data_IF_948258710253
#
_entry.id   IF_948258710253
#
_cell.length_a   1.000
_cell.length_b   1.000
_cell.length_c   1.000
_cell.angle_alpha   90.00
_cell.angle_beta   90.00
_cell.angle_gamma   90.00
#
_symmetry.space_group_name_H-M   'P 1'
#
loop_
_entity.id
_entity.type
_entity.pdbx_description
1 polymer ?
#
# COMPACT_ATOMS: atom_id res chain seq x y z
N UNK A 1 44.72 35.84 30.53
CA UNK A 1 44.67 34.37 31.33
C UNK A 1 43.34 33.89 30.96
N UNK A 2 43.24 32.33 30.27
CA UNK A 2 42.62 31.30 29.51
C UNK A 2 41.16 31.80 30.32
N UNK A 3 40.16 31.51 29.72
CA UNK A 3 39.28 30.25 30.25
C UNK A 3 37.73 30.66 29.45
N UNK A 4 37.41 30.18 28.22
CA UNK A 4 36.69 28.97 27.98
C UNK A 4 35.47 29.10 28.90
N UNK A 5 34.44 29.19 28.62
CA UNK A 5 33.15 28.66 28.61
C UNK A 5 31.84 28.66 27.38
N UNK A 6 32.09 27.57 26.80
CA UNK A 6 31.50 26.60 26.01
C UNK A 6 29.66 26.98 25.95
N UNK A 7 29.40 27.74 25.17
CA UNK A 7 27.69 27.34 24.35
C UNK A 7 27.44 26.72 23.46
N UNK A 8 26.60 25.76 23.96
CA UNK A 8 26.30 24.87 22.98
C UNK A 8 24.74 25.16 21.87
N UNK A 9 25.85 25.84 20.47
CA UNK A 9 24.59 25.82 19.59
C UNK A 9 24.11 25.15 18.71
N UNK A 10 22.66 24.41 18.88
CA UNK A 10 22.42 23.15 18.17
C UNK A 10 21.56 23.93 16.67
N UNK A 11 22.97 23.58 15.67
CA UNK A 11 22.78 23.86 14.56
C UNK A 11 20.92 23.57 13.74
N UNK A 12 20.42 23.48 13.64
CA UNK A 12 19.33 23.64 12.37
C UNK A 12 19.57 23.21 11.22
N UNK A 13 19.55 22.10 11.15
CA UNK A 13 19.76 21.44 9.85
C UNK A 13 19.47 22.29 8.84
N UNK A 14 20.03 23.22 8.00
CA UNK A 14 19.54 23.71 6.71
C UNK A 14 18.65 22.74 5.68
N UNK A 15 17.42 22.64 5.28
CA UNK A 15 16.86 22.46 4.53
C UNK A 15 17.65 23.02 2.94
N UNK A 16 18.65 22.75 2.08
CA UNK A 16 19.20 23.11 1.02
C UNK A 16 18.46 22.64 -0.25
N UNK A 17 17.62 22.66 -0.96
CA UNK A 17 17.47 21.60 -1.74
C UNK A 17 17.76 21.75 -2.60
N UNK A 18 18.85 22.32 -3.02
CA UNK A 18 19.83 22.65 -4.17
C UNK A 18 21.11 21.73 -4.06
N UNK A 19 20.90 20.65 -3.00
CA UNK A 19 22.33 19.59 -2.91
C UNK A 19 22.09 18.50 -3.85
N UNK A 20 21.04 18.26 -4.35
CA UNK A 20 20.98 16.52 -5.33
C UNK A 20 21.08 16.76 -6.66
N UNK A 21 21.60 17.81 -6.92
CA UNK A 21 21.68 17.88 -8.67
C UNK A 21 23.18 17.44 -9.07
N UNK A 22 24.07 17.22 -8.12
CA UNK A 22 25.45 17.04 -8.95
C UNK A 22 25.96 15.91 -8.67
N UNK A 23 25.65 15.06 -8.61
CA UNK A 23 26.42 13.48 -8.70
C UNK A 23 26.17 12.35 -9.81
N UNK A 24 25.66 12.89 -11.26
CA UNK A 24 25.42 12.14 -12.62
C UNK A 24 26.35 13.08 -13.56
N UNK A 25 27.47 12.89 -13.49
CA UNK A 25 28.38 13.58 -14.64
C UNK A 25 29.60 12.72 -14.60
N UNK A 26 30.23 11.44 -14.92
CA UNK A 26 31.11 10.67 -15.20
C UNK A 26 30.33 9.02 -15.64
N UNK A 27 31.12 8.70 -16.46
CA UNK A 27 31.75 8.21 -17.87
C UNK A 27 30.51 7.90 -18.62
N UNK A 28 30.47 8.33 -19.55
CA UNK A 28 29.32 7.18 -20.86
C UNK A 28 30.14 7.83 -21.89
N UNK A 29 30.57 7.06 -22.93
CA UNK A 29 31.44 7.18 -23.82
C UNK A 29 30.18 8.25 -24.87
N UNK A 30 30.93 9.03 -25.82
CA UNK A 30 30.52 9.57 -26.60
C UNK A 30 29.81 9.56 -27.29
N UNK A 31 28.60 9.53 -28.07
CA UNK A 31 27.57 9.26 -29.11
C UNK A 31 26.62 10.66 -28.77
N UNK A 32 27.02 11.79 -28.41
CA UNK A 32 26.54 13.30 -28.47
C UNK A 32 25.76 13.46 -29.77
N UNK A 33 24.48 13.32 -30.00
CA UNK A 33 23.43 13.94 -30.53
C UNK A 33 23.29 15.11 -30.22
N UNK A 34 23.85 16.17 -30.98
CA UNK A 34 23.02 17.71 -30.11
C UNK A 34 21.85 18.03 -30.19
N UNK A 35 21.24 17.08 -30.87
CA UNK A 35 19.98 17.87 -30.91
C UNK A 35 19.03 17.52 -29.15
N UNK A 36 19.70 16.58 -28.73
CA UNK A 36 19.36 16.28 -27.19
C UNK A 36 19.82 16.95 -26.19
N UNK A 37 20.88 17.51 -26.54
CA UNK A 37 21.40 18.44 -25.47
C UNK A 37 20.56 19.89 -25.50
N UNK A 38 20.00 20.40 -26.47
CA UNK A 38 18.86 21.65 -27.19
C UNK A 38 17.85 21.41 -26.17
N UNK A 39 17.19 20.35 -26.63
CA UNK A 39 15.92 20.01 -25.75
C UNK A 39 15.90 20.16 -24.08
N UNK A 40 17.32 19.40 -23.43
CA UNK A 40 17.57 19.82 -22.00
C UNK A 40 17.34 21.26 -21.86
N UNK A 41 18.12 22.37 -22.76
CA UNK A 41 18.54 23.37 -22.32
C UNK A 41 17.17 24.36 -22.45
N UNK A 42 16.02 23.90 -22.64
CA UNK A 42 14.71 24.77 -22.83
C UNK A 42 14.11 24.82 -22.05
N UNK A 43 14.11 23.02 -21.63
CA UNK A 43 13.11 22.50 -20.20
C UNK A 43 13.59 23.71 -18.52
N UNK A 44 15.01 23.88 -19.30
CA UNK A 44 15.42 24.17 -17.78
C UNK A 44 15.42 25.66 -17.76
N UNK A 45 15.35 26.59 -18.91
CA UNK A 45 15.02 27.84 -19.07
C UNK A 45 13.32 28.05 -18.47
N UNK A 46 12.64 27.00 -19.15
CA UNK A 46 11.04 27.23 -18.73
C UNK A 46 11.22 27.15 -17.41
N UNK A 47 11.53 25.79 -16.74
CA UNK A 47 11.52 25.57 -15.20
C UNK A 47 12.10 27.27 -14.34
N UNK A 48 13.21 27.78 -14.80
CA UNK A 48 13.70 28.89 -14.19
C UNK A 48 12.49 29.94 -14.36
N UNK A 49 12.07 30.42 -15.64
CA UNK A 49 10.75 31.00 -15.64
C UNK A 49 9.49 30.79 -15.19
N UNK A 50 9.58 30.07 -14.56
CA UNK A 50 8.28 30.02 -13.97
C UNK A 50 8.23 29.93 -12.54
N UNK A 51 9.34 29.53 -12.26
CA UNK A 51 9.90 29.95 -10.70
C UNK A 51 9.95 31.32 -10.42
N UNK A 52 10.34 32.52 -11.76
CA UNK A 52 10.96 33.64 -11.60
C UNK A 52 9.03 34.11 -11.18
N UNK A 53 8.61 33.29 -12.25
CA UNK A 53 6.81 34.17 -12.41
C UNK A 53 5.82 34.09 -11.26
N UNK A 54 6.27 32.41 -10.17
CA UNK A 54 5.74 32.32 -9.13
C UNK A 54 5.98 33.29 -8.17
N UNK A 55 7.57 33.50 -7.83
CA UNK A 55 8.51 34.39 -7.45
C UNK A 55 7.55 35.60 -7.12
N UNK A 56 7.49 36.57 -8.34
CA UNK A 56 6.93 37.85 -8.53
C UNK A 56 5.51 38.07 -8.16
N UNK A 57 4.45 36.84 -7.92
CA UNK A 57 3.02 36.84 -7.30
C UNK A 57 3.36 36.98 -6.18
N UNK A 58 3.97 36.12 -5.73
CA UNK A 58 4.34 35.64 -3.83
C UNK A 58 4.88 37.31 -3.69
N UNK A 59 5.57 38.13 -4.02
CA UNK A 59 6.24 39.35 -3.53
C UNK A 59 5.22 40.41 -3.75
N UNK A 60 4.29 39.84 -4.94
CA UNK A 60 3.26 40.88 -5.18
C UNK A 60 2.34 41.04 -4.05
N UNK A 61 1.42 39.58 -3.57
CA UNK A 61 0.82 39.55 -2.73
C UNK A 61 1.04 39.94 -1.23
N UNK A 62 2.96 39.77 -1.09
CA UNK A 62 3.16 39.81 0.33
C UNK A 62 2.94 41.82 0.35
N UNK A 63 3.43 42.27 -0.70
CA UNK A 63 3.49 43.92 -1.02
C UNK A 63 1.98 44.46 -0.62
N UNK A 64 0.81 43.95 -1.02
CA UNK A 64 -0.22 44.29 -0.96
C UNK A 64 -0.96 44.00 0.66
N UNK A 65 -0.45 42.71 1.14
CA UNK A 65 -0.56 42.98 2.34
C UNK A 65 -0.12 43.61 3.65
N UNK A 66 1.17 43.97 3.02
CA UNK A 66 1.97 44.70 4.14
C UNK A 66 1.27 46.17 3.89
N UNK A 67 0.95 46.81 2.41
CA UNK A 67 0.22 47.64 2.22
C UNK A 67 -0.70 48.10 3.64
N UNK A 68 -1.90 46.91 3.35
CA UNK A 68 -3.06 46.69 3.96
C UNK A 68 -3.09 46.88 5.50
N UNK A 69 -2.10 46.48 5.88
CA UNK A 69 -1.68 46.47 7.57
C UNK A 69 -1.09 48.11 7.76
N UNK A 70 -0.11 48.60 6.75
CA UNK A 70 0.32 50.04 6.47
C UNK A 70 -0.57 50.97 7.06
N UNK A 71 -2.26 50.79 5.84
CA UNK A 71 -2.69 51.62 5.74
C UNK A 71 -3.35 51.63 6.86
N UNK A 72 -4.25 50.31 7.42
CA UNK A 72 -4.50 50.19 8.93
C UNK A 72 -3.96 51.04 10.28
N UNK A 73 -2.91 50.33 9.86
CA UNK A 73 -1.78 51.28 10.94
C UNK A 73 -1.75 52.86 11.21
N UNK A 74 -2.14 53.82 10.06
CA UNK A 74 -2.64 54.86 9.37
C UNK A 74 -4.16 55.19 9.88
N UNK A 75 -4.35 54.91 9.74
CA UNK A 75 -5.91 54.53 10.02
C UNK A 75 -6.45 54.75 11.34
N UNK A 76 -5.57 54.36 12.12
CA UNK A 76 -6.00 54.31 13.46
C UNK A 76 -5.36 55.35 14.28
N UNK A 77 -4.64 56.14 13.81
CA UNK A 77 -4.00 57.37 14.26
C UNK A 77 -4.77 58.59 13.86
N UNK A 78 -5.31 58.38 13.35
CA UNK A 78 -6.28 59.39 12.34
C UNK A 78 -4.97 60.53 11.06
N UNK A 79 -3.92 60.19 11.43
CA UNK A 79 -2.41 60.95 10.33
C UNK A 79 -3.31 61.13 8.66
N UNK A 80 -3.74 60.02 8.05
CA UNK A 80 -4.32 59.32 7.20
C UNK A 80 -5.05 60.63 6.30
N UNK A 81 -6.38 60.92 7.08
CA UNK A 81 -6.53 62.08 6.15
C UNK A 81 -5.69 63.67 6.02
N UNK A 82 -5.11 63.73 6.63
CA UNK A 82 -3.95 64.96 6.49
C UNK A 82 -2.78 64.40 4.84
N UNK A 83 -2.41 63.27 5.14
CA UNK A 83 -1.19 62.45 3.99
C UNK A 83 -2.15 62.52 2.73
N UNK A 84 -2.98 61.86 2.57
CA UNK A 84 -3.55 61.53 1.54
C UNK A 84 -4.65 63.46 0.95
N UNK A 85 -4.59 64.04 1.23
CA UNK A 85 -5.20 65.06 0.99
C UNK A 85 -4.20 66.53 0.24
N UNK A 86 -3.01 65.58 0.68
CA UNK A 86 -1.86 66.49 0.01
C UNK A 86 -1.73 65.69 -1.62
N UNK A 87 -1.64 66.61 -2.16
CA UNK A 87 -1.39 66.35 -4.06
C UNK A 87 -0.52 65.26 -4.47
N UNK A 88 0.76 65.78 -3.56
CA UNK A 88 1.91 64.75 -3.74
C UNK A 88 1.92 63.18 -3.71
N UNK A 89 1.18 63.06 -2.77
CA UNK A 89 0.25 61.51 -2.66
C UNK A 89 -0.16 61.29 -4.02
N UNK A 90 -0.95 61.79 -4.22
CA UNK A 90 -1.96 60.93 -5.43
C UNK A 90 -1.31 60.73 -6.39
N UNK A 91 -0.48 62.19 -6.81
CA UNK A 91 0.92 61.47 -7.99
C UNK A 91 1.96 60.30 -7.35
N UNK A 92 2.24 60.18 -6.54
CA UNK A 92 3.01 58.88 -6.12
C UNK A 92 1.92 57.45 -6.75
N UNK A 93 0.61 57.46 -6.23
CA UNK A 93 0.24 56.56 -6.35
C UNK A 93 -0.40 56.86 -7.29
N UNK A 94 -0.33 57.50 -8.74
CA UNK A 94 -0.46 57.34 -9.81
C UNK A 94 0.56 56.68 -10.53
N UNK A 95 1.67 57.19 -10.61
CA UNK A 95 2.74 56.88 -11.17
C UNK A 95 3.46 55.29 -10.88
N UNK A 96 3.30 54.98 -9.89
CA UNK A 96 2.87 53.30 -9.26
C UNK A 96 2.25 52.47 -10.15
N UNK A 97 1.08 52.88 -10.00
CA UNK A 97 0.13 52.08 -11.19
C UNK A 97 0.75 52.45 -12.73
N UNK A 98 0.92 53.29 -12.93
CA UNK A 98 1.68 53.54 -14.47
C UNK A 98 2.92 52.63 -14.61
N UNK A 99 4.06 52.51 -13.41
CA UNK A 99 4.93 51.95 -14.04
C UNK A 99 5.30 50.67 -13.80
N UNK A 100 4.07 50.17 -13.12
CA UNK A 100 3.33 48.50 -12.84
C UNK A 100 3.12 47.76 -13.73
N UNK A 101 1.85 48.87 -14.53
CA UNK A 101 1.65 48.33 -15.94
C UNK A 101 2.61 48.52 -17.35
N UNK A 102 3.26 49.29 -17.20
CA UNK A 102 4.74 49.35 -18.20
C UNK A 102 5.67 48.24 -18.48
N UNK A 103 5.66 47.90 -16.66
CA UNK A 103 6.86 46.86 -16.41
C UNK A 103 6.24 45.88 -16.96
N UNK A 104 5.11 45.60 -16.41
CA UNK A 104 3.73 44.35 -16.97
C UNK A 104 3.83 43.65 -18.60
N UNK A 105 3.30 44.95 -19.46
CA UNK A 105 3.49 45.09 -20.73
C UNK A 105 4.75 44.48 -21.42
N UNK A 106 5.42 45.20 -20.89
CA UNK A 106 7.03 44.49 -21.66
C UNK A 106 7.66 43.88 -21.22
N UNK A 107 7.42 42.90 -20.48
CA UNK A 107 7.50 41.70 -19.80
C UNK A 107 7.26 40.78 -20.84
N UNK A 108 5.54 41.14 -21.07
CA UNK A 108 4.70 40.07 -21.57
C UNK A 108 5.57 40.29 -23.11
N UNK A 109 5.57 40.89 -23.71
CA UNK A 109 5.94 41.60 -24.90
C UNK A 109 7.00 40.72 -25.37
N UNK A 110 8.54 40.25 -24.22
CA UNK A 110 9.04 40.32 -24.45
C UNK A 110 9.01 38.56 -24.69
N UNK A 111 8.44 37.92 -23.73
CA UNK A 111 8.36 36.18 -23.05
C UNK A 111 7.00 36.06 -24.72
N UNK A 112 6.34 36.83 -24.85
CA UNK A 112 5.71 36.50 -26.75
C UNK A 112 6.49 36.17 -27.60
N UNK A 113 7.58 37.37 -27.95
CA UNK A 113 8.59 37.00 -28.92
C UNK A 113 9.90 36.30 -28.72
N UNK A 114 9.92 35.99 -27.72
CA UNK A 114 11.24 34.96 -27.23
C UNK A 114 10.66 33.24 -27.31
N UNK A 115 9.48 33.60 -26.39
CA UNK A 115 9.21 32.08 -26.29
C UNK A 115 8.29 31.35 -27.42
N UNK A 116 7.38 32.48 -28.05
CA UNK A 116 6.76 31.84 -29.01
C UNK A 116 6.18 32.07 -30.44
N UNK A 117 7.37 32.85 -30.82
CA UNK A 117 7.68 33.12 -32.24
C UNK A 117 9.01 31.66 -31.96
N UNK A 118 8.64 30.79 -32.87
CA UNK A 118 9.46 30.07 -33.29
C UNK A 118 10.30 30.08 -34.19
N UNK A 119 11.49 30.86 -34.32
CA UNK A 119 12.00 31.14 -35.53
C UNK A 119 13.32 30.71 -35.66
N UNK A 120 13.47 28.82 -35.54
CA UNK A 120 14.25 28.44 -35.60
C UNK A 120 13.69 27.21 -36.61
N UNK A 121 13.98 27.92 -38.18
CA UNK A 121 13.67 26.67 -39.10
C UNK A 121 15.13 25.96 -38.62
N UNK A 122 14.60 24.69 -38.04
CA UNK A 122 15.77 23.54 -37.93
C UNK A 122 15.59 23.02 -39.24
N UNK A 123 16.15 23.17 -40.13
CA UNK A 123 16.35 22.06 -41.32
C UNK A 123 17.13 20.53 -41.25
N UNK A 124 16.39 19.70 -40.80
CA UNK A 124 16.31 18.46 -40.31
C UNK A 124 16.15 18.29 -42.22
N UNK A 125 17.04 16.82 -42.68
CA UNK A 125 16.75 16.79 -44.04
C UNK A 125 16.00 16.27 -44.66
N UNK A 126 15.41 17.41 -45.75
CA UNK A 126 14.23 16.95 -45.90
C UNK A 126 13.90 16.02 -47.06
N UNK A 127 14.38 15.08 -47.32
CA UNK A 127 13.87 13.65 -47.58
C UNK A 127 13.21 12.60 -47.38
N UNK A 128 12.23 12.70 -47.62
CA UNK A 128 11.03 12.01 -47.31
C UNK A 128 10.87 11.30 -48.77
N UNK A 129 11.09 9.95 -47.56
CA UNK A 129 10.99 8.23 -48.73
C UNK A 129 9.46 7.75 -48.35
N UNK A 130 9.21 7.90 -49.46
CA UNK A 130 7.40 7.47 -49.73
C UNK A 130 7.14 6.27 -50.34
N UNK A 131 6.77 5.24 -49.55
CA UNK A 131 6.92 3.82 -50.15
C UNK A 131 5.17 3.64 -49.54
N UNK A 132 4.37 2.93 -50.58
CA UNK A 132 3.29 3.05 -50.96
C UNK A 132 2.79 1.60 -51.59
N UNK A 133 3.90 1.08 -50.94
CA UNK A 133 3.76 -0.31 -51.60
C UNK A 133 4.64 -1.42 -51.25
N UNK A 134 4.36 -2.98 -50.81
CA UNK A 134 5.12 -3.58 -50.88
C UNK A 134 5.24 -5.08 -51.77
N UNK A 135 4.72 -4.74 -52.72
CA UNK A 135 4.17 -5.73 -53.99
C UNK A 135 5.11 -6.25 -54.74
N UNK A 136 6.74 -5.36 -54.75
CA UNK A 136 7.66 -5.64 -55.74
C UNK A 136 8.43 -6.82 -55.07
N UNK A 137 8.15 -7.59 -54.17
CA UNK A 137 8.66 -8.62 -53.23
C UNK A 137 10.11 -8.15 -53.01
N UNK A 138 11.19 -9.40 -52.32
CA UNK A 138 12.23 -9.92 -51.91
C UNK A 138 13.59 -9.36 -53.11
N UNK A 139 14.19 -8.37 -53.17
CA UNK A 139 14.98 -7.60 -53.60
C UNK A 139 16.35 -7.14 -53.22
N UNK A 140 17.48 -8.37 -53.54
CA UNK A 140 18.48 -8.01 -52.33
C UNK A 140 19.40 -7.90 -53.57
N UNK A 141 19.30 -6.95 -54.88
CA UNK A 141 20.11 -6.57 -55.67
C UNK A 141 20.27 -5.12 -56.04
N UNK A 142 19.28 -4.88 -56.25
CA UNK A 142 18.82 -3.42 -56.44
C UNK A 142 18.46 -2.47 -55.18
N UNK A 143 19.21 -1.50 -54.87
CA UNK A 143 18.84 -0.46 -53.64
C UNK A 143 18.04 0.95 -53.95
N UNK A 144 17.29 1.68 -53.33
CA UNK A 144 16.84 2.38 -53.81
C UNK A 144 18.36 3.45 -53.92
N UNK A 145 18.54 4.35 -54.97
CA UNK A 145 19.85 5.37 -54.85
C UNK A 145 19.13 6.88 -54.32
N UNK A 146 19.73 7.36 -53.66
CA UNK A 146 19.47 8.68 -53.51
C UNK A 146 20.53 9.79 -54.07
N UNK A 147 19.96 10.77 -54.97
CA UNK A 147 18.85 11.33 -54.95
C UNK A 147 17.63 10.87 -56.17
N UNK A 148 17.99 9.71 -56.49
CA UNK A 148 17.49 10.02 -58.27
C UNK A 148 16.26 8.56 -57.87
N UNK A 149 16.18 7.87 -57.05
CA UNK A 149 15.43 7.17 -56.90
C UNK A 149 14.32 7.15 -55.50
N UNK A 150 13.82 8.07 -54.86
CA UNK A 150 13.02 8.30 -53.67
C UNK A 150 11.66 8.35 -53.54
N UNK A 151 10.66 8.34 -54.60
CA UNK A 151 9.47 7.29 -54.45
C UNK A 151 9.34 6.02 -56.05
N UNK A 152 8.28 5.56 -55.42
CA UNK A 152 7.82 4.30 -56.47
C UNK A 152 8.90 2.89 -55.63
N UNK A 153 9.39 3.04 -54.70
CA UNK A 153 9.96 1.94 -54.58
C UNK A 153 8.91 0.63 -54.00
N UNK A 154 8.65 -0.26 -54.35
CA UNK A 154 8.00 -1.43 -53.95
C UNK A 154 8.57 -2.82 -53.40
N UNK A 155 9.96 -2.78 -53.83
CA UNK A 155 10.93 -3.74 -53.06
C UNK A 155 11.07 -3.72 -51.65
N UNK A 156 11.55 -4.89 -51.50
CA UNK A 156 11.82 -5.42 -49.54
C UNK A 156 13.18 -5.74 -49.56
N UNK A 157 14.19 -5.62 -48.69
CA UNK A 157 15.51 -6.84 -48.72
C UNK A 157 15.21 -8.07 -48.26
N UNK A 158 14.35 -8.28 -47.36
CA UNK A 158 13.81 -9.43 -46.57
C UNK A 158 12.65 -9.39 -46.06
N UNK A 159 11.68 -10.70 -45.28
CA UNK A 159 10.74 -10.49 -44.74
C UNK A 159 10.96 -12.50 -44.03
N UNK A 160 10.17 -12.44 -42.35
CA UNK A 160 10.04 -12.68 -42.35
C UNK A 160 8.82 -14.39 -42.30
N UNK A 161 8.24 -15.30 -42.24
CA UNK A 161 7.34 -15.97 -42.77
C UNK A 161 5.79 -15.60 -42.38
N UNK A 162 6.21 -15.26 -41.05
CA UNK A 162 5.25 -14.18 -40.40
C UNK A 162 5.02 -13.15 -40.87
N UNK A 163 5.56 -12.37 -41.35
CA UNK A 163 4.66 -11.22 -42.24
C UNK A 163 4.35 -11.60 -43.58
N UNK A 164 3.24 -10.59 -43.90
CA UNK A 164 2.99 -10.57 -45.72
C UNK A 164 3.03 -9.44 -46.00
N UNK A 165 3.51 -9.15 -46.65
CA UNK A 165 3.46 -7.78 -47.16
C UNK A 165 2.81 -7.94 -48.86
N UNK A 166 1.50 -7.10 -49.27
CA UNK A 166 0.76 -6.78 -50.12
C UNK A 166 1.29 -4.96 -50.40
N UNK A 167 0.64 -4.78 -51.33
CA UNK A 167 0.07 -3.67 -52.41
C UNK A 167 -0.06 -2.29 -51.36
N UNK A 168 -0.73 -2.76 -50.55
CA UNK A 168 -1.62 -1.90 -49.41
C UNK A 168 -1.38 -2.04 -48.10
N UNK A 169 -0.30 -3.26 -47.33
CA UNK A 169 -0.45 -3.23 -46.21
C UNK A 169 0.97 -4.00 -45.80
N UNK A 170 1.60 -3.94 -44.67
CA UNK A 170 2.53 -5.31 -44.14
C UNK A 170 1.37 -5.73 -42.75
N UNK A 171 1.25 -7.14 -42.70
CA UNK A 171 0.67 -7.72 -41.61
C UNK A 171 1.08 -8.50 -40.83
N UNK A 172 1.16 -9.27 -39.65
CA UNK A 172 1.70 -10.19 -39.21
C UNK A 172 0.87 -11.42 -39.80
N UNK A 173 0.61 -12.07 -40.29
CA UNK A 173 0.58 -13.88 -40.70
C UNK A 173 -0.28 -14.29 -39.26
N UNK A 174 -1.05 -14.75 -38.63
CA UNK A 174 -1.55 -15.78 -37.10
C UNK A 174 -1.22 -16.70 -37.58
N UNK A 175 -0.04 -16.91 -36.79
CA UNK A 175 0.37 -17.89 -36.61
C UNK A 175 -0.26 -18.93 -35.31
N UNK A 176 -1.15 -19.34 -34.89
CA UNK A 176 -1.48 -20.28 -33.79
C UNK A 176 -0.44 -21.52 -33.50
N UNK A 177 0.11 -21.51 -32.63
CA UNK A 177 1.19 -22.31 -32.39
C UNK A 177 0.58 -23.41 -30.91
N UNK A 178 0.31 -25.13 -30.76
CA UNK A 178 0.28 -25.46 -29.64
C UNK A 178 1.17 -25.83 -28.89
N UNK A 179 1.04 -25.58 -27.86
CA UNK A 179 1.71 -26.34 -26.85
C UNK A 179 1.19 -27.92 -26.30
N UNK A 180 2.15 -28.39 -25.68
CA UNK A 180 2.22 -29.74 -24.95
C UNK A 180 2.98 -30.06 -24.15
N UNK A 181 2.67 -29.70 -22.65
CA UNK A 181 3.29 -30.03 -21.75
C UNK A 181 2.82 -31.66 -20.83
N UNK A 182 3.80 -32.49 -20.50
CA UNK A 182 3.70 -33.93 -20.54
C UNK A 182 4.58 -34.12 -19.08
N UNK A 183 5.08 -33.64 -18.63
CA UNK A 183 5.81 -33.46 -17.00
C UNK A 183 5.81 -32.72 -16.61
N UNK A 184 5.68 -32.81 -15.01
CA UNK A 184 5.90 -32.16 -13.85
C UNK A 184 6.84 -30.81 -13.93
N UNK A 185 8.15 -31.14 -14.53
CA UNK A 185 8.77 -29.96 -15.18
C UNK A 185 8.39 -28.95 -15.92
N UNK A 186 7.45 -29.03 -17.14
CA UNK A 186 6.90 -28.44 -17.52
C UNK A 186 5.91 -27.35 -17.44
N UNK A 187 5.15 -28.16 -16.40
CA UNK A 187 3.77 -27.13 -16.07
C UNK A 187 4.61 -26.25 -14.92
N UNK A 188 5.60 -26.46 -14.60
CA UNK A 188 6.46 -25.56 -13.46
C UNK A 188 7.13 -24.20 -13.98
N UNK A 189 7.55 -24.37 -15.69
CA UNK A 189 8.39 -23.26 -16.35
C UNK A 189 7.05 -22.15 -17.09
N UNK A 190 6.27 -22.97 -16.80
CA UNK A 190 4.74 -21.37 -17.46
C UNK A 190 4.75 -20.53 -16.31
N UNK A 191 4.00 -19.21 -16.21
CA UNK A 191 3.56 -18.60 -15.09
C UNK A 191 2.81 -18.33 -15.02
N UNK A 192 1.37 -19.79 -14.31
CA UNK A 192 0.15 -19.41 -14.27
C UNK A 192 0.15 -19.35 -12.09
N UNK A 193 -0.68 -18.14 -12.15
CA UNK A 193 0.34 -17.82 -10.59
C UNK A 193 -0.24 -17.77 -9.32
N UNK A 194 -0.88 -19.34 -9.33
CA UNK A 194 -1.93 -19.72 -8.33
C UNK A 194 -1.93 -21.21 -8.04
N UNK A 195 -0.15 -21.82 -7.97
CA UNK A 195 -0.17 -23.15 -7.92
C UNK A 195 1.78 -23.25 -8.07
N UNK A 196 2.33 -24.46 -7.53
CA UNK A 196 3.42 -24.96 -7.81
C UNK A 196 3.89 -26.13 -7.16
N UNK A 197 4.72 -27.37 -7.49
CA UNK A 197 4.86 -28.21 -7.42
C UNK A 197 5.16 -29.29 -6.08
N UNK A 198 4.40 -29.90 -5.80
CA UNK A 198 5.12 -31.09 -4.77
C UNK A 198 4.89 -32.70 -5.47
N UNK A 199 5.73 -33.37 -5.19
CA UNK A 199 5.91 -34.92 -5.75
C UNK A 199 5.55 -35.13 -6.86
N UNK A 200 5.46 -33.95 -7.86
CA UNK A 200 4.93 -34.19 -9.04
C UNK A 200 3.38 -33.04 -9.51
N UNK A 201 3.29 -31.94 -8.67
CA UNK A 201 1.77 -31.48 -8.60
C UNK A 201 1.78 -30.07 -7.97
N UNK A 202 1.51 -28.81 -9.13
CA UNK A 202 1.51 -27.81 -8.59
C UNK A 202 0.94 -27.02 -6.95
N UNK A 203 1.54 -26.41 -6.17
CA UNK A 203 1.56 -25.66 -5.05
C UNK A 203 2.05 -24.33 -4.69
N UNK A 204 2.02 -23.22 -4.24
CA UNK A 204 1.12 -22.45 -2.92
C UNK A 204 -0.44 -21.52 -3.59
N UNK A 205 -1.25 -22.06 -3.58
CA UNK A 205 -2.52 -21.25 -3.72
C UNK A 205 -2.44 -19.86 -2.98
N UNK A 206 -2.66 -18.90 -3.50
CA UNK A 206 -3.08 -17.79 -2.43
C UNK A 206 -3.98 -17.43 -1.48
N UNK A 207 -4.50 -16.62 -0.70
CA UNK A 207 -5.73 -17.25 -0.10
C UNK A 207 -6.92 -16.60 -1.13
N UNK A 208 -7.91 -17.31 -1.31
CA UNK A 208 -8.96 -17.42 -1.92
C UNK A 208 -8.93 -18.21 -2.87
N UNK A 209 -7.86 -19.02 -3.67
CA UNK A 209 -7.43 -20.04 -4.26
C UNK A 209 -8.20 -21.50 -3.51
N UNK A 210 -8.38 -22.08 -4.69
CA UNK A 210 -9.14 -23.35 -4.42
C UNK A 210 -8.64 -24.33 -4.19
N UNK A 211 -8.37 -25.03 -2.71
CA UNK A 211 -7.35 -26.13 -2.55
C UNK A 211 -7.48 -27.18 -1.72
N UNK A 212 -7.52 -28.42 -2.04
CA UNK A 212 -7.98 -29.59 -1.79
C UNK A 212 -6.92 -30.04 0.04
N UNK A 213 -5.54 -29.48 -0.05
CA UNK A 213 -5.27 -29.57 0.80
C UNK A 213 -4.52 -28.50 1.66
N UNK A 214 -4.25 -28.85 3.10
CA UNK A 214 -3.54 -27.49 3.70
C UNK A 214 -2.28 -26.96 3.24
N UNK A 215 -1.70 -28.23 2.66
CA UNK A 215 -0.61 -28.00 2.35
C UNK A 215 -0.22 -27.32 1.07
N UNK A 216 -1.60 -27.58 0.33
CA UNK A 216 -2.04 -26.45 -0.96
C UNK A 216 -1.87 -25.34 -0.63
N UNK A 217 -2.08 -24.41 0.41
CA UNK A 217 -2.08 -23.30 0.65
C UNK A 217 -1.51 -22.33 1.24
N UNK A 218 -0.52 -21.08 0.60
CA UNK A 218 0.48 -20.43 1.88
C UNK A 218 -0.30 -20.14 3.20
N UNK A 219 -1.58 -19.78 3.38
CA UNK A 219 -2.05 -19.85 4.31
C UNK A 219 -1.60 -21.52 5.73
N UNK A 220 -1.15 -22.43 4.74
CA UNK A 220 -1.73 -23.67 5.28
C UNK A 220 -2.60 -24.32 5.68
N UNK A 221 -3.92 -23.47 5.62
CA UNK A 221 -4.91 -23.39 6.13
C UNK A 221 -6.10 -23.77 4.35
N UNK A 222 -6.77 -25.11 4.81
CA UNK A 222 -8.23 -24.76 3.83
C UNK A 222 -9.06 -24.87 4.79
N UNK A 223 -10.29 -24.07 4.17
CA UNK A 223 -11.64 -23.97 4.53
C UNK A 223 -12.59 -24.02 3.59
N UNK A 224 -13.65 -24.66 3.32
CA UNK A 224 -14.48 -24.79 2.59
C UNK A 224 -14.04 -25.06 1.42
N UNK A 225 -12.73 -25.93 1.00
CA UNK A 225 -11.99 -26.49 -0.46
C UNK A 225 -11.44 -24.94 -1.20
N UNK A 226 -10.63 -23.78 -0.10
CA UNK A 226 -10.01 -22.83 -0.30
C UNK A 226 -9.07 -22.54 0.60
N UNK A 227 -8.30 -22.02 0.15
CA UNK A 227 -7.27 -21.53 1.39
C UNK A 227 -7.76 -20.09 1.45
N UNK A 228 -7.60 -20.05 3.08
CA UNK A 228 -8.11 -18.96 3.70
C UNK A 228 -7.00 -18.80 4.86
N UNK A 229 -6.52 -17.58 5.01
CA UNK A 229 -6.13 -17.06 6.32
C UNK A 229 -6.49 -18.18 7.77
N UNK A 230 -4.85 -18.76 8.24
CA UNK A 230 -5.18 -19.61 9.48
C UNK A 230 -5.58 -18.92 9.83
N UNK A 231 -7.00 -19.11 10.45
CA UNK A 231 -8.39 -18.79 11.23
C UNK A 231 -7.56 -18.73 13.07
N UNK A 232 -6.23 -19.32 13.11
CA UNK A 232 -5.69 -19.19 14.36
C UNK A 232 -4.69 -18.16 14.23
N UNK A 233 -4.99 -16.58 14.97
CA UNK A 233 -4.50 -15.90 15.07
C UNK A 233 -3.39 -16.01 16.19
N UNK A 234 -2.17 -16.02 16.00
CA UNK A 234 -0.75 -15.51 17.34
C UNK A 234 -1.59 -15.34 18.35
N UNK A 235 -1.58 -15.55 19.76
CA UNK A 235 -1.98 -15.24 20.98
C UNK A 235 -0.63 -14.87 21.29
N UNK A 236 -1.04 -13.21 20.75
CA UNK A 236 0.54 -12.13 21.44
C UNK A 236 1.64 -12.63 20.84
N UNK A 237 2.39 -12.02 19.94
CA UNK A 237 3.93 -11.64 19.88
C UNK A 237 4.49 -10.74 21.13
N UNK A 238 4.68 -11.54 22.24
CA UNK A 238 6.36 -11.26 22.54
C UNK A 238 6.24 -10.76 23.98
N UNK A 239 5.33 -10.96 24.99
CA UNK A 239 5.41 -10.37 26.32
C UNK A 239 5.55 -11.64 27.14
N UNK A 240 7.27 -11.83 27.67
CA UNK A 240 7.24 -13.11 28.44
C UNK A 240 6.62 -12.99 29.99
N UNK A 241 6.17 -13.93 29.85
CA UNK A 241 5.14 -14.47 30.78
C UNK A 241 3.64 -14.15 31.12
N UNK A 242 3.42 -14.13 29.77
CA UNK A 242 1.67 -14.11 29.58
C UNK A 242 1.02 -15.31 29.78
N UNK A 243 -0.12 -15.43 30.11
CA UNK A 243 -0.99 -16.76 30.01
C UNK A 243 -1.42 -17.20 28.96
N UNK A 244 -1.16 -16.15 27.90
CA UNK A 244 -1.27 -16.83 26.21
C UNK A 244 -0.11 -16.93 25.71
N UNK A 245 1.28 -17.15 25.79
CA UNK A 245 2.48 -16.71 25.47
C UNK A 245 2.09 -18.38 24.96
N UNK A 246 3.21 -18.72 23.26
CA UNK A 246 3.20 -20.18 22.68
C UNK A 246 1.65 -19.92 21.84
N UNK A 247 0.36 -19.23 22.44
CA UNK A 247 -0.66 -20.00 22.14
C UNK A 247 -1.24 -19.25 20.52
N UNK A 248 -1.92 -19.74 20.50
CA UNK A 248 -3.06 -19.42 18.83
C UNK A 248 -4.52 -19.16 20.07
N UNK A 249 -5.20 -18.32 19.41
CA UNK A 249 -6.94 -18.01 19.22
C UNK A 249 -7.36 -17.63 17.91
N UNK A 250 -8.91 -18.79 18.06
CA UNK A 250 -9.62 -18.41 16.83
C UNK A 250 -10.44 -16.98 16.88
N UNK A 251 -10.26 -16.58 15.18
CA UNK A 251 -10.18 -15.20 14.96
C UNK A 251 -11.78 -14.81 14.91
N UNK A 252 -12.57 -15.99 15.01
CA UNK A 252 -13.85 -15.42 14.93
C UNK A 252 -14.71 -16.13 16.20
N UNK A 253 -15.50 -16.10 17.12
CA UNK A 253 -16.66 -16.86 17.80
C UNK A 253 -17.04 -17.75 17.01
N UNK A 254 -17.13 -19.02 17.48
CA UNK A 254 -18.13 -20.24 17.35
C UNK A 254 -19.35 -19.89 16.61
N UNK A 255 -19.82 -20.50 16.41
CA UNK A 255 -21.28 -20.29 15.85
C UNK A 255 -22.30 -20.45 16.56
N UNK A 256 -23.04 -19.25 17.22
CA UNK A 256 -24.23 -19.18 18.13
C UNK A 256 -23.33 -19.48 19.51
N UNK A 257 -24.23 -19.80 20.76
CA UNK A 257 -23.68 -19.48 22.20
C UNK A 257 -24.24 -21.22 22.33
N UNK A 258 -23.46 -21.43 23.16
CA UNK A 258 -23.33 -23.12 23.38
C UNK A 258 -23.28 -23.11 25.19
N UNK A 259 -23.79 -24.84 25.57
CA UNK A 259 -23.85 -24.32 27.34
C UNK A 259 -22.42 -24.86 27.37
N UNK A 260 -22.02 -24.86 28.77
CA UNK A 260 -20.77 -25.25 29.36
C UNK A 260 -20.90 -26.83 29.07
N UNK A 261 -22.23 -27.53 29.52
CA UNK A 261 -22.67 -28.82 30.11
C UNK A 261 -24.23 -28.74 30.12
N UNK A 262 -24.50 -29.99 29.54
CA UNK A 262 -25.65 -30.36 29.33
C UNK A 262 -26.00 -30.55 30.43
N UNK A 263 -25.85 -30.71 31.56
CA UNK A 263 -26.30 -30.85 32.91
C UNK A 263 -25.62 -30.25 34.24
N UNK A 264 -26.18 -29.62 35.30
CA UNK A 264 -25.96 -29.12 36.36
C UNK A 264 -25.51 -30.01 37.89
N UNK A 265 -24.21 -30.58 36.96
CA UNK A 265 -23.46 -31.53 37.73
C UNK A 265 -21.78 -30.91 37.69
N UNK A 266 -20.97 -31.20 38.95
CA UNK A 266 -19.69 -31.07 38.95
C UNK A 266 -19.25 -32.02 37.56
N UNK A 267 -18.10 -31.19 37.82
CA UNK A 267 -16.81 -31.76 36.53
C UNK A 267 -16.19 -32.93 37.29
N UNK A 268 -15.67 -33.65 36.63
CA UNK A 268 -14.96 -35.14 37.21
C UNK A 268 -14.44 -35.11 35.95
N UNK A 269 -13.43 -36.82 36.42
CA UNK A 269 -12.77 -37.10 35.30
C UNK A 269 -13.32 -38.25 34.67
N UNK A 270 -13.34 -38.32 33.27
CA UNK A 270 -11.88 -37.78 32.89
C UNK A 270 -11.85 -36.45 31.79
N UNK A 271 -12.73 -35.66 32.03
CA UNK A 271 -12.96 -34.87 31.51
C UNK A 271 -12.49 -33.26 32.08
N UNK A 272 -12.00 -33.47 33.11
CA UNK A 272 -11.86 -32.18 34.15
C UNK A 272 -10.53 -32.86 35.09
N UNK A 273 -9.65 -31.97 35.32
CA UNK A 273 -8.65 -32.12 36.49
C UNK A 273 -8.32 -30.84 37.28
N UNK A 274 -8.14 -30.82 38.35
CA UNK A 274 -7.63 -29.75 38.71
C UNK A 274 -6.01 -29.45 38.74
N UNK A 275 -5.56 -27.94 39.37
CA UNK A 275 -4.09 -27.54 39.08
C UNK A 275 -3.72 -27.40 37.44
N UNK A 276 -5.03 -27.32 36.68
CA UNK A 276 -4.52 -26.95 35.35
C UNK A 276 -4.93 -25.76 35.65
N UNK A 277 -5.85 -24.92 36.09
CA UNK A 277 -5.61 -23.71 36.18
C UNK A 277 -4.75 -23.00 37.11
N UNK A 278 -3.21 -22.22 36.84
CA UNK A 278 -2.24 -21.63 37.93
C UNK A 278 -2.62 -20.72 38.97
N UNK A 279 -3.44 -19.92 38.61
CA UNK A 279 -4.78 -19.05 39.49
C UNK A 279 -5.58 -19.77 40.39
N UNK A 280 -6.40 -20.93 40.07
CA UNK A 280 -7.05 -21.44 40.72
C UNK A 280 -6.48 -23.22 40.90
N UNK A 281 -5.91 -23.82 41.17
CA UNK A 281 -5.71 -24.77 41.66
C UNK A 281 -6.51 -25.71 41.60
N UNK A 282 -7.65 -25.04 43.21
CA UNK A 282 -8.63 -26.53 43.48
C UNK A 282 -9.62 -26.58 42.70
N UNK A 283 -9.73 -25.34 41.52
CA UNK A 283 -10.90 -26.03 41.02
C UNK A 283 -10.60 -26.60 39.71
N UNK A 284 -11.71 -27.66 39.44
CA UNK A 284 -11.75 -28.42 38.34
C UNK A 284 -11.90 -27.89 37.03
N UNK A 285 -11.04 -27.72 36.05
CA UNK A 285 -10.86 -27.02 34.66
C UNK A 285 -11.06 -28.44 33.47
N UNK A 286 -11.89 -28.29 32.32
CA UNK A 286 -11.38 -29.20 31.11
C UNK A 286 -10.58 -29.27 30.43
N UNK A 287 -9.65 -30.66 30.83
CA UNK A 287 -8.79 -31.15 29.94
C UNK A 287 -8.83 -30.96 28.47
N UNK A 288 -7.15 -30.42 28.13
CA UNK A 288 -6.60 -29.93 26.88
C UNK A 288 -6.81 -30.83 26.00
N UNK A 289 -6.36 -32.64 26.82
CA UNK A 289 -6.75 -33.60 25.41
C UNK A 289 -8.04 -33.85 24.85
N UNK A 290 -7.34 -33.64 23.12
CA UNK A 290 -8.87 -33.81 22.73
C UNK A 290 -9.22 -35.66 21.98
N UNK A 291 -9.04 -36.21 22.51
CA UNK A 291 -8.84 -37.58 22.96
C UNK A 291 -10.10 -38.09 23.42
N UNK A 292 -10.73 -37.14 24.56
CA UNK A 292 -11.80 -37.25 25.67
C UNK A 292 -13.03 -37.02 24.94
N UNK A 293 -14.07 -37.73 25.33
CA UNK A 293 -15.46 -37.45 24.94
C UNK A 293 -15.66 -36.60 25.47
N UNK A 294 -16.30 -35.28 24.78
CA UNK A 294 -16.81 -34.05 25.29
C UNK A 294 -18.36 -33.61 24.93
N UNK A 295 -18.79 -34.71 24.82
CA UNK A 295 -20.00 -34.80 24.29
C UNK A 295 -21.22 -34.29 25.32
N UNK A 296 -21.21 -34.28 26.57
CA UNK A 296 -21.51 -32.98 27.69
C UNK A 296 -21.42 -32.49 28.07
N UNK A 297 -20.29 -31.56 27.14
CA UNK A 297 -20.02 -30.12 27.28
C UNK A 297 -20.02 -29.30 26.16
N UNK A 298 -20.81 -28.79 25.42
CA UNK A 298 -20.91 -28.47 24.30
C UNK A 298 -20.21 -27.19 23.87
N UNK A 299 -19.68 -26.15 24.49
CA UNK A 299 -18.89 -25.47 24.54
C UNK A 299 -17.42 -26.14 24.24
N UNK A 300 -16.58 -26.95 25.04
CA UNK A 300 -15.76 -27.74 24.64
C UNK A 300 -15.16 -28.67 23.67
N UNK A 301 -16.57 -28.81 23.48
CA UNK A 301 -16.97 -30.29 22.25
C UNK A 301 -16.86 -29.38 21.12
N UNK A 302 -17.65 -27.95 20.62
CA UNK A 302 -17.37 -27.00 19.77
C UNK A 302 -15.87 -26.85 19.43
N UNK A 303 -15.21 -25.99 20.13
CA UNK A 303 -13.86 -25.96 20.57
C UNK A 303 -12.50 -27.72 20.02
N UNK A 304 -13.24 -28.47 20.58
CA UNK A 304 -12.22 -29.88 20.21
C UNK A 304 -12.83 -30.17 18.62
N UNK A 305 -13.80 -29.97 17.82
CA UNK A 305 -14.23 -30.03 16.37
C UNK A 305 -13.17 -29.08 15.86
N UNK A 306 -12.58 -28.07 16.33
CA UNK A 306 -11.54 -26.83 15.15
C UNK A 306 -10.28 -27.32 15.91
N UNK A 307 -9.49 -28.26 16.58
CA UNK A 307 -8.57 -28.94 16.89
C UNK A 307 -7.92 -27.89 18.28
N UNK A 308 -8.24 -27.35 18.88
CA UNK A 308 -8.75 -26.16 19.85
C UNK A 308 -9.36 -26.74 21.20
N UNK A 309 -9.13 -26.09 22.39
CA UNK A 309 -10.06 -26.31 24.02
C UNK A 309 -10.31 -25.18 24.09
N UNK A 310 -11.43 -24.81 25.53
CA UNK A 310 -12.00 -23.74 25.86
C UNK A 310 -10.84 -23.54 26.36
N UNK A 311 -10.53 -21.52 26.27
CA UNK A 311 -9.51 -20.83 27.36
C UNK A 311 -10.08 -21.50 28.89
N UNK A 312 -8.93 -21.35 29.82
CA UNK A 312 -8.89 -20.83 31.11
C UNK A 312 -9.59 -19.84 31.31
N UNK A 313 -10.43 -19.88 32.42
CA UNK A 313 -10.43 -18.03 33.12
C UNK A 313 -9.30 -17.47 32.70
N UNK A 314 -8.15 -17.26 33.63
CA UNK A 314 -7.27 -16.41 33.39
C UNK A 314 -6.59 -16.10 31.70
N UNK A 315 -6.73 -17.38 31.28
CA UNK A 315 -6.02 -16.63 29.84
C UNK A 315 -7.52 -16.33 28.72
N UNK A 316 -8.28 -16.20 29.26
CA UNK A 316 -9.87 -15.72 28.77
C UNK A 316 -9.72 -14.29 29.40
N UNK A 317 -9.56 -14.07 29.82
CA UNK A 317 -9.28 -12.76 30.49
C UNK A 317 -7.99 -11.44 30.67
N UNK A 318 -7.40 -12.58 30.12
CA UNK A 318 -6.36 -12.15 29.32
C UNK A 318 -6.74 -11.75 27.58
N UNK A 319 -7.12 -12.16 26.77
CA UNK A 319 -7.99 -12.06 25.71
C UNK A 319 -8.79 -10.79 25.78
N UNK A 320 -9.33 -10.68 27.02
CA UNK A 320 -10.17 -9.31 26.86
C UNK A 320 -9.57 -8.11 27.29
N UNK A 321 -8.00 -8.20 27.74
CA UNK A 321 -7.23 -7.34 28.05
C UNK A 321 -6.71 -6.88 26.55
N UNK A 322 -6.49 -8.11 25.60
CA UNK A 322 -6.01 -7.36 24.19
C UNK A 322 -6.97 -7.18 23.24
N UNK A 323 -8.19 -7.47 23.06
CA UNK A 323 -9.15 -7.79 22.58
C UNK A 323 -9.27 -6.45 21.19
N UNK A 324 -8.85 -5.35 21.28
CA UNK A 324 -9.10 -4.85 20.20
C UNK A 324 -7.62 -4.68 19.47
N UNK A 325 -6.30 -4.83 20.19
CA UNK A 325 -5.10 -4.27 20.33
C UNK A 325 -4.40 -5.95 19.06
N UNK A 326 -5.42 -7.13 19.85
CA UNK A 326 -4.31 -8.22 18.88
C UNK A 326 -5.56 -8.63 17.89
N UNK A 327 -6.64 -8.84 17.63
CA UNK A 327 -7.65 -9.43 17.04
C UNK A 327 -8.71 -9.04 16.47
N UNK A 328 -8.64 -7.68 16.42
CA UNK A 328 -9.78 -6.33 15.89
C UNK A 328 -11.32 -6.32 16.81
N UNK A 329 -11.76 -5.79 16.60
CA UNK A 329 -13.09 -5.50 17.03
C UNK A 329 -14.06 -6.75 17.11
N UNK A 330 -14.01 -8.11 17.04
CA UNK A 330 -14.01 -9.58 16.75
C UNK A 330 -14.74 -9.94 17.25
N UNK A 331 -14.96 -10.05 18.80
CA UNK A 331 -15.55 -10.18 20.10
C UNK A 331 -17.20 -9.39 20.09
N UNK A 332 -17.72 -10.25 20.61
CA UNK A 332 -19.26 -9.75 20.94
C UNK A 332 -18.84 -9.06 22.39
N UNK A 333 -19.84 -7.85 22.57
CA UNK A 333 -20.06 -7.57 23.32
C UNK A 333 -21.16 -8.20 24.48
N UNK A 334 -20.36 -9.36 25.01
CA UNK A 334 -21.02 -10.37 25.61
C UNK A 334 -20.38 -11.04 26.52
N UNK A 335 -21.26 -12.61 27.36
CA UNK A 335 -20.21 -13.39 28.31
C UNK A 335 -19.80 -14.32 27.76
N UNK A 336 -18.75 -14.84 27.95
CA UNK A 336 -17.89 -16.09 27.30
C UNK A 336 -17.68 -16.87 28.05
N UNK A 337 -17.85 -18.23 28.08
CA UNK A 337 -17.33 -19.29 28.89
C UNK A 337 -15.82 -19.53 28.85
N UNK A 338 -15.49 -20.04 30.16
CA UNK A 338 -14.19 -20.44 30.92
C UNK A 338 -14.30 -21.87 30.86
N UNK A 339 -13.16 -22.31 30.71
CA UNK A 339 -12.77 -24.18 30.80
C UNK A 339 -12.94 -24.25 32.14
N UNK A 340 -12.74 -23.22 32.96
CA UNK A 340 -12.89 -23.33 34.54
C UNK A 340 -13.87 -23.49 35.26
N UNK A 341 -14.31 -24.52 36.18
CA UNK A 341 -15.59 -24.64 37.00
C UNK A 341 -15.45 -23.91 37.83
N UNK A 342 -16.78 -23.34 38.54
CA UNK A 342 -16.90 -22.44 39.88
C UNK A 342 -17.69 -23.40 40.92
N UNK A 343 -18.32 -23.96 40.44
CA UNK A 343 -19.08 -25.08 41.17
C UNK A 343 -19.96 -26.10 40.53
N UNK A 344 -20.61 -27.21 41.08
CA UNK A 344 -21.59 -28.19 40.68
C UNK A 344 -22.47 -27.58 39.85
N UNK A 345 -23.21 -26.12 39.97
CA UNK A 345 -24.81 -25.81 39.35
C UNK A 345 -23.32 -24.60 37.91
N UNK A 346 -22.46 -24.16 38.62
CA UNK A 346 -21.54 -22.71 37.82
C UNK A 346 -20.77 -22.91 37.05
N UNK A 347 -20.51 -22.46 36.12
CA UNK A 347 -18.94 -22.09 35.19
C UNK A 347 -18.69 -20.74 35.22
N UNK A 348 -17.27 -20.92 35.29
CA UNK A 348 -16.91 -19.17 34.61
C UNK A 348 -16.75 -18.72 33.91
N UNK A 349 -17.53 -17.14 34.00
CA UNK A 349 -17.50 -16.46 32.22
C UNK A 349 -16.97 -15.46 32.49
N UNK A 350 -16.02 -14.71 31.31
CA UNK A 350 -15.84 -13.36 31.15
C UNK A 350 -16.57 -12.64 30.44
N UNK A 351 -16.94 -11.64 31.28
CA UNK A 351 -17.85 -10.25 30.11
C UNK A 351 -16.58 -9.23 29.35
N UNK A 352 -16.99 -9.50 27.99
CA UNK A 352 -16.36 -8.89 27.22
C UNK A 352 -16.72 -7.44 27.00
N UNK A 353 -17.58 -6.96 27.44
CA UNK A 353 -18.31 -6.05 27.97
C UNK A 353 -16.81 -4.66 28.86
N UNK A 354 -16.57 -5.30 29.85
CA UNK A 354 -15.98 -4.91 30.85
C UNK A 354 -14.76 -5.25 31.63
N UNK A 355 -14.76 -6.87 31.49
CA UNK A 355 -13.88 -7.53 31.73
C UNK A 355 -14.00 -8.68 33.24
N UNK A 356 -15.69 -8.21 33.76
CA UNK A 356 -16.09 -8.81 34.66
C UNK A 356 -16.37 -10.15 34.60
N UNK A 357 -15.91 -10.81 35.96
CA UNK A 357 -16.12 -12.46 35.51
C UNK A 357 -16.47 -13.23 36.97
N UNK A 358 -17.89 -14.04 36.85
CA UNK A 358 -18.23 -14.58 37.88
C UNK A 358 -18.99 -15.97 37.29
N UNK A 359 -19.52 -16.63 38.02
CA UNK A 359 -19.81 -17.84 37.99
C UNK A 359 -21.54 -17.59 37.15
N UNK A 360 -21.82 -18.92 36.10
CA UNK A 360 -23.34 -18.73 35.27
C UNK A 360 -23.62 -20.23 35.46
N UNK A 361 -24.82 -20.48 35.05
CA UNK A 361 -25.63 -21.63 34.94
C UNK A 361 -24.87 -22.40 33.78
N UNK A 362 -24.49 -23.42 34.42
CA UNK A 362 -23.94 -24.89 33.33
C UNK A 362 -24.82 -24.71 31.97
N UNK A 363 -25.94 -24.92 32.32
CA UNK A 363 -26.87 -25.34 31.21
C UNK A 363 -27.38 -23.99 30.32
N UNK A 364 -26.79 -22.66 31.02
CA UNK A 364 -26.95 -21.38 29.67
C UNK A 364 -26.62 -21.33 28.68
N UNK A 365 -26.77 -20.99 27.52
CA UNK A 365 -26.21 -20.74 26.69
C UNK A 365 -24.83 -19.43 26.20
N UNK A 366 -24.06 -19.42 26.39
CA UNK A 366 -22.92 -18.07 25.84
C UNK A 366 -21.99 -18.11 25.28
N UNK A 367 -20.96 -16.98 24.85
CA UNK A 367 -20.33 -17.29 23.73
C UNK A 367 -19.04 -18.38 23.65
N UNK A 368 -18.44 -18.57 22.99
CA UNK A 368 -17.41 -19.22 22.76
C UNK A 368 -16.33 -19.00 21.94
N UNK A 369 -15.26 -18.92 22.68
CA UNK A 369 -13.77 -18.68 21.53
C UNK A 369 -12.64 -19.97 21.85
N UNK A 370 -12.59 -20.42 21.04
CA UNK A 370 -11.55 -21.27 21.35
C UNK A 370 -9.46 -20.75 21.38
N UNK A 371 -9.04 -21.91 22.14
CA UNK A 371 -7.46 -21.36 22.00
C UNK A 371 -6.79 -22.22 21.72
N UNK A 372 -5.67 -22.53 21.46
CA UNK A 372 -4.71 -23.80 21.12
C UNK A 372 -3.19 -23.55 21.22
N UNK A 373 -2.61 -24.49 22.04
CA UNK A 373 -1.07 -24.19 22.42
C UNK A 373 -0.35 -25.15 21.70
#
# INVERSE_FOLDING_TARGET
MKNKLQKETKTKKGFNPFKKFGSKLETGVLGSDPSKNLAGMTNVLRGLMTVRYFWMVIRYRAHLRLRGVHDRLFMKRRLYFRYHSLPYARHINRMGRISFVITFAVCFWLNYNYLFKPNHTYAASVYNWVQNSWAGGADTTNFPSHPTNQSNWTKYNSKDNSVTANSTSVALSQASSSFTDSADADFNAGTKTNVGVHSGALLLKPNGATAANTWECSSGYVSGGVCVIDPWASAYNGRAGSVLAGKKVWTTDISGTKQWKTANTSCVGPQCATGLDTSYPSNYVLVADNAQDFSAYPARDACKTLGGRLPTKPELLELYSYKVANYGNNFQSGIYWSATEYSSNYAYFVSFSNGYTNGFNKTSSLYVRCVRG
#
